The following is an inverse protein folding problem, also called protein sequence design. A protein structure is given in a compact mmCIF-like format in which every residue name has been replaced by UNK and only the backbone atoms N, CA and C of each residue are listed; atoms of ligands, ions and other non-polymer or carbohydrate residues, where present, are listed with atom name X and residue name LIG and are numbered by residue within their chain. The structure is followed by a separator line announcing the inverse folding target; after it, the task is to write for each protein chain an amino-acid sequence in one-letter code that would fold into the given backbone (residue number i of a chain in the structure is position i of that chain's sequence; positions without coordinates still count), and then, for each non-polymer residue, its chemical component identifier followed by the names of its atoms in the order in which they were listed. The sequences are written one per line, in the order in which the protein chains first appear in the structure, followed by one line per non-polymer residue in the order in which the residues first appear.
data_IF_491358978626
#
_entry.id   IF_491358978626
#
_cell.length_a   1.000
_cell.length_b   1.000
_cell.length_c   1.000
_cell.angle_alpha   90.00
_cell.angle_beta   90.00
_cell.angle_gamma   90.00
#
_symmetry.space_group_name_H-M   'P 1'
#
loop_
_entity.id
_entity.type
_entity.pdbx_description
1 polymer ?
#
# COMPACT_ATOMS: atom_id res chain seq x y z
N UNK A 1 7.72 20.30 -56.96
CA UNK A 1 7.42 19.04 -55.91
C UNK A 1 5.56 19.43 -55.74
N UNK A 2 4.93 18.24 -55.84
CA UNK A 2 3.61 18.86 -55.29
C UNK A 2 3.14 18.45 -54.20
N UNK A 3 2.51 19.48 -53.93
CA UNK A 3 2.06 20.15 -52.83
C UNK A 3 0.79 19.10 -51.52
N UNK A 4 0.21 18.22 -52.43
CA UNK A 4 0.07 16.67 -52.15
C UNK A 4 0.54 15.90 -51.36
N UNK A 5 1.89 16.02 -51.20
CA UNK A 5 2.77 15.23 -50.65
C UNK A 5 3.43 15.97 -49.40
N UNK A 6 3.50 17.28 -49.52
CA UNK A 6 3.02 17.91 -48.50
C UNK A 6 2.65 18.00 -47.13
N UNK A 7 1.47 18.06 -47.74
CA UNK A 7 0.09 17.62 -47.41
C UNK A 7 0.29 16.35 -46.36
N UNK A 8 0.70 15.19 -46.81
CA UNK A 8 0.87 14.03 -46.74
C UNK A 8 1.92 13.51 -45.21
N UNK A 9 2.90 14.24 -45.82
CA UNK A 9 4.16 14.68 -44.34
C UNK A 9 3.72 15.13 -43.35
N UNK A 10 2.68 16.25 -43.31
CA UNK A 10 2.46 16.87 -42.47
C UNK A 10 1.32 16.28 -41.48
N UNK A 11 0.55 15.40 -42.09
CA UNK A 11 -0.74 14.63 -41.43
C UNK A 11 0.19 13.33 -40.59
N UNK A 12 1.06 12.49 -41.33
CA UNK A 12 1.68 11.72 -41.11
C UNK A 12 2.72 12.27 -39.69
N UNK A 13 3.62 13.23 -39.45
CA UNK A 13 4.08 14.18 -38.73
C UNK A 13 2.86 14.70 -37.57
N UNK A 14 2.15 14.70 -37.72
CA UNK A 14 1.50 15.57 -36.85
C UNK A 14 0.83 13.97 -35.90
N UNK A 15 0.43 13.13 -36.56
CA UNK A 15 -0.22 11.95 -35.81
C UNK A 15 0.54 11.10 -35.12
N UNK A 16 1.89 10.70 -35.65
CA UNK A 16 3.62 10.77 -35.34
C UNK A 16 3.39 11.28 -33.95
N UNK A 17 3.85 12.54 -33.70
CA UNK A 17 3.84 13.22 -32.69
C UNK A 17 2.70 13.00 -31.51
N UNK A 18 1.85 12.81 -31.68
CA UNK A 18 0.18 13.17 -31.07
C UNK A 18 0.84 12.04 -30.31
N UNK A 19 0.45 10.39 -31.04
CA UNK A 19 0.82 9.47 -30.73
C UNK A 19 1.89 8.95 -29.58
N UNK A 20 3.22 9.93 -30.06
CA UNK A 20 4.08 9.95 -29.01
C UNK A 20 3.47 10.61 -27.47
N UNK A 21 3.14 11.88 -27.42
CA UNK A 21 2.62 12.76 -26.43
C UNK A 21 1.82 12.14 -25.83
N UNK A 22 0.63 10.75 -26.53
CA UNK A 22 -0.36 10.40 -25.80
C UNK A 22 0.17 8.90 -24.91
N UNK A 23 0.76 8.63 -25.37
CA UNK A 23 2.00 7.40 -25.05
C UNK A 23 2.60 8.11 -23.65
N UNK A 24 3.37 9.31 -23.69
CA UNK A 24 3.90 9.48 -22.75
C UNK A 24 3.18 10.01 -21.15
N UNK A 25 2.02 10.50 -21.75
CA UNK A 25 1.04 11.35 -21.12
C UNK A 25 0.23 9.76 -20.32
N UNK A 26 0.03 9.03 -20.82
CA UNK A 26 -0.54 7.90 -20.42
C UNK A 26 0.63 6.59 -19.63
N UNK A 27 1.99 7.20 -19.24
CA UNK A 27 3.00 6.06 -18.72
C UNK A 27 2.58 6.57 -17.65
N UNK A 28 2.03 5.53 -16.96
CA UNK A 28 2.11 4.80 -15.56
C UNK A 28 3.03 4.71 -14.55
N UNK A 29 3.78 5.77 -13.94
CA UNK A 29 5.04 5.55 -13.09
C UNK A 29 4.70 4.52 -11.94
N UNK A 30 4.42 3.78 -12.26
CA UNK A 30 3.92 2.81 -11.24
C UNK A 30 5.82 1.75 -11.03
N UNK A 31 6.11 2.25 -10.87
CA UNK A 31 7.61 1.82 -10.16
C UNK A 31 7.09 0.63 -9.48
N UNK A 32 7.21 -1.01 -8.89
CA UNK A 32 6.88 -1.87 -8.23
C UNK A 32 8.24 -1.01 -7.04
N UNK A 33 7.70 -0.96 -5.59
CA UNK A 33 8.74 -0.66 -4.79
C UNK A 33 9.62 -2.15 -4.33
N UNK A 34 10.43 -2.54 -5.48
CA UNK A 34 11.36 -3.34 -4.52
C UNK A 34 11.93 -2.94 -3.48
N UNK A 35 11.49 -3.51 -2.42
CA UNK A 35 11.88 -3.90 -1.26
C UNK A 35 13.22 -4.65 -1.47
N UNK A 36 14.08 -3.59 -1.37
CA UNK A 36 16.10 -3.51 -1.09
C UNK A 36 15.93 -3.97 0.44
N UNK A 37 15.59 -5.43 0.05
CA UNK A 37 15.70 -6.21 1.87
C UNK A 37 17.62 -6.53 2.21
N UNK A 38 18.09 -5.55 2.49
CA UNK A 38 19.32 -6.07 2.73
C UNK A 38 19.82 -7.22 4.02
N UNK A 39 20.98 -7.88 3.39
CA UNK A 39 21.11 -9.21 4.06
C UNK A 39 21.26 -9.04 5.52
N UNK A 40 20.35 -9.58 6.15
CA UNK A 40 20.76 -9.71 7.76
C UNK A 40 21.96 -10.24 8.24
N UNK A 41 22.99 -9.11 7.72
CA UNK A 41 24.09 -9.30 8.77
C UNK A 41 24.59 -8.83 10.29
N UNK A 42 24.84 -9.97 10.98
CA UNK A 42 24.70 -9.43 12.26
C UNK A 42 26.14 -9.09 12.72
N UNK A 43 26.52 -7.94 13.16
CA UNK A 43 27.37 -8.01 14.10
C UNK A 43 27.76 -6.25 14.22
N UNK A 44 27.42 -5.90 15.28
CA UNK A 44 28.09 -4.54 16.44
C UNK A 44 29.06 -3.37 15.47
N UNK A 45 28.11 -2.06 15.25
CA UNK A 45 29.10 -1.17 15.23
C UNK A 45 28.06 -0.17 16.08
N UNK A 46 28.51 0.75 17.09
CA UNK A 46 28.29 1.69 18.49
C UNK A 46 28.32 3.10 17.27
N UNK A 47 27.21 3.55 16.90
CA UNK A 47 27.33 5.07 16.29
C UNK A 47 25.70 5.69 16.78
N UNK A 48 25.88 6.21 17.67
CA UNK A 48 24.34 7.05 17.64
C UNK A 48 23.23 6.91 17.07
N UNK A 49 22.89 5.75 17.55
CA UNK A 49 21.46 5.52 17.76
C UNK A 49 20.47 6.16 18.17
N UNK A 50 20.02 6.90 17.81
CA UNK A 50 18.79 7.03 18.06
C UNK A 50 18.00 6.11 18.33
N UNK A 51 17.46 5.72 19.29
CA UNK A 51 16.67 4.27 19.27
C UNK A 51 15.64 4.70 18.34
N UNK A 52 15.64 3.69 17.18
CA UNK A 52 14.52 3.52 16.33
C UNK A 52 13.36 3.98 17.11
N UNK A 53 12.68 4.91 16.68
CA UNK A 53 11.60 5.38 17.42
C UNK A 53 10.53 4.07 17.69
N UNK A 54 10.72 3.23 18.59
CA UNK A 54 10.17 2.05 19.09
C UNK A 54 8.27 3.14 18.41
N UNK A 55 7.74 2.36 17.29
CA UNK A 55 6.88 2.65 17.03
C UNK A 55 5.56 2.09 18.08
N UNK A 56 5.73 2.89 19.07
CA UNK A 56 5.12 2.58 20.63
C UNK A 56 3.63 2.74 19.96
N UNK A 57 2.79 1.43 19.93
CA UNK A 57 1.37 1.45 20.09
C UNK A 57 0.69 1.10 18.80
N UNK A 58 0.73 0.14 18.40
CA UNK A 58 -0.70 0.15 17.50
C UNK A 58 -0.55 0.71 15.90
N UNK A 59 -0.55 0.05 14.86
CA UNK A 59 -1.04 0.18 13.78
C UNK A 59 -2.12 1.11 13.55
N UNK A 60 -2.36 1.63 13.14
CA UNK A 60 -3.77 2.20 12.40
C UNK A 60 -4.92 0.99 12.31
N UNK A 61 -6.17 1.69 12.65
CA UNK A 61 -7.20 0.42 12.56
C UNK A 61 -7.51 0.61 10.59
N UNK A 62 -7.19 -0.70 9.93
CA UNK A 62 -6.94 -1.14 8.72
C UNK A 62 -8.72 -0.61 7.65
N UNK A 63 -9.51 -0.24 8.27
CA UNK A 63 -10.66 0.25 7.89
C UNK A 63 -11.18 1.88 8.31
N UNK A 64 -10.73 2.03 9.10
CA UNK A 64 -11.19 3.53 9.21
C UNK A 64 -9.49 4.61 8.95
N UNK A 65 -7.93 4.07 9.15
CA UNK A 65 -7.03 4.41 9.13
C UNK A 65 -7.34 5.72 10.55
N UNK A 66 -8.32 6.24 10.98
CA UNK A 66 -7.94 7.13 11.84
C UNK A 66 -7.56 6.48 13.74
N UNK A 67 -8.38 5.63 13.99
CA UNK A 67 -8.41 5.26 15.23
C UNK A 67 -7.30 4.37 15.50
N UNK A 68 -6.30 4.03 16.58
CA UNK A 68 -5.63 2.88 16.91
C UNK A 68 -6.13 1.12 16.96
N UNK A 69 -4.95 0.44 16.29
CA UNK A 69 -6.20 -0.56 16.27
C UNK A 69 -5.79 -1.70 17.79
N UNK A 70 -6.99 -1.23 18.97
CA UNK A 70 -7.29 -2.03 20.13
C UNK A 70 -7.62 -3.41 20.04
N UNK A 71 -8.09 -3.74 19.00
CA UNK A 71 -8.73 -5.32 19.16
C UNK A 71 -7.84 -6.30 18.93
N UNK A 72 -7.64 -7.36 19.21
CA UNK A 72 -6.63 -8.26 19.24
C UNK A 72 -7.81 -9.56 18.74
N UNK A 73 -7.66 -10.43 17.62
CA UNK A 73 -8.41 -11.38 17.35
C UNK A 73 -8.10 -12.50 17.96
N UNK A 74 -8.84 -13.35 18.71
CA UNK A 74 -8.23 -14.82 19.25
C UNK A 74 -9.23 -16.04 18.16
N UNK A 75 -8.07 -17.18 17.59
CA UNK A 75 -6.87 -17.47 18.43
C UNK A 75 -5.37 -16.98 17.40
N UNK A 76 -5.32 -16.09 16.27
CA UNK A 76 -4.23 -15.71 15.67
C UNK A 76 -3.77 -14.20 16.31
N UNK A 77 -3.89 -13.79 17.47
CA UNK A 77 -3.41 -12.80 17.99
C UNK A 77 -3.36 -11.27 17.05
N UNK A 78 -4.07 -10.81 16.09
CA UNK A 78 -3.92 -9.74 15.22
C UNK A 78 -4.46 -8.98 15.91
N UNK A 79 -3.72 -7.69 15.85
CA UNK A 79 -4.56 -6.33 15.70
C UNK A 79 -4.40 -5.63 14.35
N UNK A 80 -5.62 -5.39 13.96
CA UNK A 80 -5.80 -4.60 12.65
C UNK A 80 -6.94 -3.84 13.30
N UNK A 81 -7.69 -3.76 14.05
CA UNK A 81 -9.14 -2.73 13.70
C UNK A 81 -9.20 -2.60 15.05
N UNK A 82 -10.01 -1.70 14.80
CA UNK A 82 -9.89 -0.79 16.18
C UNK A 82 -11.60 -1.18 16.77
N UNK A 83 -11.81 -0.44 18.27
CA UNK A 83 -13.28 -0.65 19.12
C UNK A 83 -14.14 -0.24 18.75
N UNK A 84 -14.31 0.62 17.31
CA UNK A 84 -15.68 0.70 16.76
C UNK A 84 -15.40 0.00 15.11
N UNK A 85 -15.03 0.00 14.79
CA UNK A 85 -14.82 -0.94 13.45
C UNK A 85 -14.94 -2.02 13.59
N UNK A 86 -14.27 -3.28 14.53
CA UNK A 86 -14.61 -4.67 14.57
C UNK A 86 -15.93 -4.76 14.89
N UNK A 87 -16.83 -4.23 15.32
CA UNK A 87 -18.53 -4.55 15.84
C UNK A 87 -18.95 -4.63 14.72
N UNK A 88 -18.65 -3.65 14.03
CA UNK A 88 -19.22 -3.79 12.43
C UNK A 88 -18.75 -4.81 11.85
N UNK A 89 -17.54 -4.87 11.41
CA UNK A 89 -16.56 -5.85 10.70
C UNK A 89 -17.13 -7.56 11.35
N UNK A 90 -17.28 -7.82 12.13
CA UNK A 90 -17.88 -9.54 12.57
C UNK A 90 -19.55 -9.36 12.85
N UNK A 91 -20.06 -8.59 11.81
CA UNK A 91 -21.58 -8.47 11.23
C UNK A 91 -21.76 -9.20 10.03
N UNK A 92 -20.59 -8.92 8.89
CA UNK A 92 -20.33 -9.40 7.73
C UNK A 92 -19.29 -10.97 7.47
N UNK A 93 -18.06 -10.72 8.39
CA UNK A 93 -17.58 -11.58 8.51
C UNK A 93 -16.62 -12.20 9.65
N UNK A 94 -16.39 -13.30 10.05
CA UNK A 94 -15.94 -13.57 11.64
C UNK A 94 -14.52 -13.95 10.81
N UNK A 95 -14.03 -13.45 9.83
CA UNK A 95 -12.63 -14.27 10.17
C UNK A 95 -11.48 -12.83 10.14
N UNK A 96 -10.05 -13.10 10.76
CA UNK A 96 -9.37 -12.69 10.93
C UNK A 96 -8.64 -11.73 9.72
N UNK A 97 -8.93 -9.64 9.13
CA UNK A 97 -8.51 -9.96 8.16
C UNK A 97 -7.47 -9.80 7.45
N UNK A 98 -6.57 -10.24 8.52
CA UNK A 98 -4.86 -10.52 8.31
C UNK A 98 -4.55 -11.82 7.74
N UNK A 99 -4.93 -12.76 8.75
CA UNK A 99 -4.83 -14.04 8.40
C UNK A 99 -6.25 -15.23 8.12
N UNK A 100 -7.19 -15.02 7.70
CA UNK A 100 -8.65 -15.34 7.55
C UNK A 100 -8.82 -16.50 8.05
N UNK A 101 -8.73 -16.63 9.63
CA UNK A 101 -8.80 -17.62 10.42
C UNK A 101 -9.93 -17.16 11.29
N UNK A 102 -10.63 -18.42 11.66
CA UNK A 102 -12.38 -17.56 12.19
C UNK A 102 -12.03 -16.93 13.68
N UNK A 103 -12.63 -16.49 13.83
CA UNK A 103 -12.64 -15.23 15.60
C UNK A 103 -13.97 -16.31 16.58
N UNK A 104 -12.84 -16.88 17.45
CA UNK A 104 -13.28 -17.34 18.56
C UNK A 104 -14.03 -16.52 19.49
N UNK A 105 -12.97 -15.38 19.92
CA UNK A 105 -13.77 -13.96 20.60
C UNK A 105 -12.41 -13.05 20.35
N UNK A 106 -12.81 -11.99 21.13
CA UNK A 106 -11.69 -10.63 20.51
C UNK A 106 -11.51 -10.12 21.97
N UNK A 107 -10.07 -9.92 22.24
CA UNK A 107 -9.61 -8.84 23.43
C UNK A 107 -9.46 -7.77 23.07
N UNK A 108 -9.73 -6.70 23.61
CA UNK A 108 -9.62 -5.13 23.91
C UNK A 108 -8.99 -4.53 24.66
N UNK A 109 -7.65 -4.00 24.55
CA UNK A 109 -7.37 -3.25 25.87
C UNK A 109 -8.36 -1.97 25.60
N UNK A 110 -8.73 -1.57 26.56
CA UNK A 110 -9.59 -0.60 27.50
C UNK A 110 -8.72 0.11 27.42
#
# INVERSE_FOLDING_TARGET
MSAEKVFAFIFVGVFAAAAAVYVWLNKDDNKPHRNNRPPSNNSNETGDVTPPKYFETGSNCIVCCENPSTVKFVPCLHSCLCSNCYRTYLKYDRKCPLCRIEIDHVITSA
#
